data_IF_483780996220
#
_entry.id   IF_483780996220
#
_cell.length_a   1.000
_cell.length_b   1.000
_cell.length_c   1.000
_cell.angle_alpha   90.00
_cell.angle_beta   90.00
_cell.angle_gamma   90.00
#
_symmetry.space_group_name_H-M   'P 1'
#
loop_
_entity.id
_entity.type
_entity.pdbx_description
1 polymer ?
#
# COMPACT_ATOMS: atom_id res chain seq x y z
N UNK A 1 40.77 59.72 -20.38
CA UNK A 1 42.32 59.73 -19.97
C UNK A 1 42.47 59.30 -18.60
N UNK A 2 41.88 58.79 -17.86
CA UNK A 2 41.87 59.34 -16.34
C UNK A 2 43.12 57.86 -15.80
N UNK A 3 44.16 58.36 -15.13
CA UNK A 3 45.30 57.76 -14.74
C UNK A 3 44.79 56.88 -13.26
N UNK A 4 45.26 56.05 -13.58
CA UNK A 4 45.13 54.82 -12.82
C UNK A 4 46.39 54.57 -11.69
N UNK A 5 45.95 55.31 -10.22
CA UNK A 5 46.32 54.91 -8.78
C UNK A 5 46.38 53.74 -8.01
N UNK A 6 47.04 53.10 -7.97
CA UNK A 6 47.27 51.76 -7.40
C UNK A 6 47.90 52.52 -5.64
N UNK A 7 46.88 51.96 -5.25
CA UNK A 7 47.17 52.76 -4.01
C UNK A 7 47.02 51.12 -2.78
N UNK A 8 47.80 50.84 -2.60
CA UNK A 8 47.83 50.06 -1.16
C UNK A 8 47.72 50.01 -0.02
N UNK A 9 46.68 49.64 0.14
CA UNK A 9 46.07 49.96 2.18
C UNK A 9 46.77 48.55 2.65
N UNK A 10 47.80 48.81 3.66
CA UNK A 10 48.06 48.52 4.68
C UNK A 10 47.04 48.65 6.16
N UNK A 11 46.45 47.33 6.75
CA UNK A 11 46.01 46.78 7.89
C UNK A 11 46.66 46.54 8.98
N UNK A 12 47.40 47.00 10.13
CA UNK A 12 47.44 47.23 11.04
C UNK A 12 46.51 46.16 11.86
N UNK A 13 47.21 45.48 13.17
CA UNK A 13 46.48 44.70 13.82
C UNK A 13 45.16 44.89 14.62
N UNK A 14 44.55 44.19 15.14
CA UNK A 14 43.59 43.98 15.73
C UNK A 14 43.60 42.39 16.44
N UNK A 15 44.25 42.39 17.68
CA UNK A 15 44.56 41.41 18.67
C UNK A 15 42.88 40.69 18.74
N UNK A 16 43.16 39.76 18.73
CA UNK A 16 41.78 39.16 19.34
C UNK A 16 41.61 38.58 21.05
N UNK A 17 40.43 39.05 21.70
CA UNK A 17 40.64 38.73 22.59
C UNK A 17 40.89 37.14 23.22
N UNK A 18 41.52 36.81 24.53
CA UNK A 18 41.65 35.31 24.57
C UNK A 18 40.79 34.26 24.62
N UNK A 19 40.69 33.41 24.07
CA UNK A 19 39.69 32.02 23.93
C UNK A 19 38.98 31.63 24.95
N UNK A 20 37.53 31.93 25.00
CA UNK A 20 36.51 31.41 26.29
C UNK A 20 37.39 29.79 26.81
N UNK A 21 37.30 29.20 28.14
CA UNK A 21 37.82 28.13 28.47
C UNK A 21 36.52 27.37 27.85
N UNK A 22 37.14 26.34 27.03
CA UNK A 22 36.73 25.47 26.79
C UNK A 22 36.34 24.07 27.65
N UNK A 23 34.92 24.54 27.81
CA UNK A 23 33.74 23.19 28.77
C UNK A 23 34.14 22.15 28.20
N UNK A 24 33.95 21.33 29.06
CA UNK A 24 34.09 19.68 28.92
C UNK A 24 32.95 19.12 27.80
N UNK A 25 33.59 18.56 26.53
CA UNK A 25 32.24 18.05 25.57
C UNK A 25 31.34 17.06 26.75
N UNK A 26 30.20 17.22 26.45
CA UNK A 26 28.86 16.44 26.73
C UNK A 26 29.20 15.19 26.52
N UNK A 27 28.80 14.21 28.22
CA UNK A 27 29.38 13.13 27.15
C UNK A 27 28.40 12.83 25.92
N UNK A 28 29.18 11.64 25.07
CA UNK A 28 28.57 11.69 23.99
C UNK A 28 27.08 10.40 23.99
N UNK A 29 26.18 10.61 23.83
CA UNK A 29 24.88 9.80 24.15
C UNK A 29 25.27 8.70 23.21
N UNK A 30 25.29 7.38 23.76
CA UNK A 30 25.61 6.22 23.26
C UNK A 30 24.21 6.17 22.36
N UNK A 31 24.27 5.94 21.20
CA UNK A 31 22.95 5.75 20.11
C UNK A 31 22.29 4.24 21.22
N UNK A 32 21.51 4.41 21.11
CA UNK A 32 20.12 3.51 21.97
C UNK A 32 20.61 2.26 20.37
N UNK A 33 20.85 0.88 21.07
CA UNK A 33 21.19 -0.92 20.22
C UNK A 33 19.96 -0.70 19.32
N UNK A 34 20.17 -0.90 18.10
CA UNK A 34 19.59 -1.10 17.15
C UNK A 34 18.13 -2.46 17.56
N UNK A 35 16.72 -1.35 17.35
CA UNK A 35 16.07 -3.10 18.23
C UNK A 35 16.51 -4.53 17.48
N UNK A 36 16.94 -5.34 18.00
CA UNK A 36 16.90 -6.83 18.00
C UNK A 36 15.71 -7.01 17.58
N UNK A 37 15.82 -7.66 15.89
CA UNK A 37 14.94 -8.37 15.03
C UNK A 37 14.63 -9.12 16.12
N UNK A 38 12.86 -9.37 16.57
CA UNK A 38 12.52 -10.27 17.20
C UNK A 38 12.40 -11.27 16.52
N UNK A 39 12.52 -12.60 16.90
CA UNK A 39 12.46 -14.13 15.89
C UNK A 39 10.94 -13.40 15.75
N UNK A 40 10.81 -14.08 14.16
CA UNK A 40 9.74 -14.09 13.13
C UNK A 40 8.55 -14.81 14.34
N UNK A 41 7.33 -14.46 15.00
CA UNK A 41 6.21 -15.16 15.48
C UNK A 41 6.30 -15.92 14.37
N UNK A 42 5.35 -17.26 15.24
CA UNK A 42 4.95 -18.30 14.44
C UNK A 42 3.87 -17.46 13.60
N UNK A 43 3.67 -17.67 12.00
CA UNK A 43 2.83 -16.67 11.49
C UNK A 43 1.34 -17.13 11.83
N UNK A 44 0.74 -16.43 12.53
CA UNK A 44 -0.61 -16.44 12.85
C UNK A 44 -1.41 -17.31 11.87
N UNK A 45 -1.98 -18.25 12.28
CA UNK A 45 -3.23 -18.56 11.20
C UNK A 45 -3.64 -17.69 10.75
N UNK A 46 -3.70 -17.40 9.25
CA UNK A 46 -4.30 -16.78 8.57
C UNK A 46 -5.47 -16.49 8.89
N UNK A 47 -6.07 -15.54 9.28
CA UNK A 47 -7.78 -14.87 9.35
C UNK A 47 -8.50 -15.79 8.31
N UNK A 48 -9.58 -16.13 7.95
CA UNK A 48 -10.28 -16.39 7.23
C UNK A 48 -10.49 -15.53 6.82
N UNK A 49 -10.29 -15.54 5.17
CA UNK A 49 -10.06 -14.65 3.80
C UNK A 49 -11.91 -14.33 3.49
N UNK A 50 -12.50 -13.52 4.30
CA UNK A 50 -14.21 -13.13 4.03
C UNK A 50 -14.59 -11.86 2.97
N UNK A 51 -13.82 -12.48 1.57
CA UNK A 51 -14.45 -11.35 0.63
C UNK A 51 -15.60 -12.00 0.14
N UNK A 52 -16.85 -11.35 -0.42
CA UNK A 52 -17.84 -12.00 -0.52
C UNK A 52 -18.48 -10.99 -1.36
N UNK A 53 -18.61 -9.66 -1.33
CA UNK A 53 -19.11 -8.35 -1.56
C UNK A 53 -18.33 -8.23 -2.87
N UNK A 54 -19.20 -8.48 -4.05
CA UNK A 54 -18.48 -7.98 -5.39
C UNK A 54 -18.96 -6.35 -5.72
N UNK A 55 -17.89 -5.32 -5.58
CA UNK A 55 -18.51 -3.80 -5.73
C UNK A 55 -18.82 -3.46 -6.89
N UNK A 56 -18.68 -4.03 -7.76
CA UNK A 56 -19.16 -4.15 -9.11
C UNK A 56 -21.26 -4.06 -9.46
N UNK A 57 -21.34 -5.30 -8.79
CA UNK A 57 -22.42 -6.26 -8.96
C UNK A 57 -23.43 -6.03 -7.91
N UNK A 58 -22.92 -5.93 -6.52
CA UNK A 58 -23.78 -6.91 -5.05
C UNK A 58 -24.89 -5.68 -5.16
N UNK A 59 -26.19 -5.68 -4.68
CA UNK A 59 -27.38 -5.03 -4.33
C UNK A 59 -26.93 -4.09 -2.95
N UNK A 60 -27.49 -3.03 -2.80
CA UNK A 60 -27.66 -2.57 -0.68
C UNK A 60 -27.66 -3.40 -0.14
N UNK A 61 -28.50 -4.60 -0.36
CA UNK A 61 -29.08 -5.84 0.78
C UNK A 61 -27.58 -6.23 0.75
N UNK A 62 -27.30 -6.89 -0.34
CA UNK A 62 -26.02 -7.65 0.38
C UNK A 62 -24.32 -6.95 0.66
N UNK A 63 -24.69 -5.66 0.35
CA UNK A 63 -23.43 -4.43 0.75
C UNK A 63 -23.84 -4.39 2.29
N UNK A 64 -25.30 -4.67 2.83
CA UNK A 64 -25.36 -4.32 3.80
C UNK A 64 -25.16 -5.12 5.12
N UNK A 65 -25.50 -6.38 4.32
CA UNK A 65 -25.44 -7.70 5.24
C UNK A 65 -23.82 -8.30 5.03
N UNK A 66 -23.01 -7.85 4.32
CA UNK A 66 -21.60 -8.32 3.81
C UNK A 66 -20.59 -7.36 4.82
N UNK A 67 -20.85 -6.11 4.73
CA UNK A 67 -20.33 -5.00 5.60
C UNK A 67 -20.38 -4.80 6.57
N UNK A 68 -20.04 -5.50 7.82
CA UNK A 68 -20.53 -4.96 9.06
C UNK A 68 -20.35 -3.23 9.37
N UNK A 69 -21.73 -2.87 10.09
CA UNK A 69 -21.68 -1.65 10.41
C UNK A 69 -21.93 -0.35 9.31
N UNK A 70 -21.36 -0.75 7.87
CA UNK A 70 -21.71 -0.08 6.99
C UNK A 70 -23.41 0.67 6.68
N UNK A 71 -23.45 1.85 6.95
CA UNK A 71 -24.88 3.21 7.32
C UNK A 71 -25.07 3.58 5.58
N UNK A 72 -26.20 3.69 5.56
CA UNK A 72 -26.98 3.92 3.89
C UNK A 72 -26.03 4.52 3.30
N UNK A 73 -25.49 5.74 3.76
CA UNK A 73 -24.61 6.49 3.35
C UNK A 73 -23.80 6.02 2.28
N UNK A 74 -22.39 5.30 2.58
CA UNK A 74 -21.82 4.55 2.75
C UNK A 74 -21.75 3.38 1.83
N UNK A 75 -23.04 2.83 1.58
CA UNK A 75 -23.71 1.99 0.76
C UNK A 75 -24.05 2.81 -0.82
N UNK A 76 -24.58 3.82 -0.69
CA UNK A 76 -24.62 4.87 -1.95
C UNK A 76 -23.43 5.38 -2.31
N UNK A 77 -22.26 5.43 -1.78
CA UNK A 77 -21.12 6.01 -2.20
C UNK A 77 -20.49 5.08 -3.05
N UNK A 78 -20.74 3.72 -2.68
CA UNK A 78 -19.93 2.13 -3.12
C UNK A 78 -20.67 1.81 -4.17
N UNK A 79 -21.85 2.27 -4.60
CA UNK A 79 -22.70 2.20 -5.91
C UNK A 79 -22.59 3.62 -6.94
N UNK A 80 -22.06 4.37 -6.52
CA UNK A 80 -22.16 6.00 -7.25
C UNK A 80 -21.13 5.74 -7.74
N UNK A 81 -19.77 5.29 -8.10
CA UNK A 81 -18.26 5.11 -8.09
C UNK A 81 -18.41 3.64 -9.77
N UNK A 82 -19.19 2.49 -9.13
CA UNK A 82 -19.54 1.93 -10.29
C UNK A 82 -19.24 1.90 -12.04
N UNK A 83 -18.76 1.26 -12.62
CA UNK A 83 -18.01 0.26 -11.71
C UNK A 83 -16.77 0.30 -11.44
N UNK A 84 -16.04 -0.42 -10.46
CA UNK A 84 -15.06 -0.21 -9.95
C UNK A 84 -13.82 -0.89 -10.67
N UNK A 85 -12.74 -0.50 -11.57
CA UNK A 85 -11.62 -1.31 -12.49
C UNK A 85 -10.79 -1.55 -11.78
N UNK A 86 -10.19 -1.42 -10.41
CA UNK A 86 -9.33 -1.55 -9.31
C UNK A 86 -9.64 -1.42 -8.18
N UNK A 87 -9.16 -1.71 -6.83
CA UNK A 87 -9.19 -1.52 -5.19
C UNK A 87 -8.64 -0.24 -5.28
N UNK A 88 -7.26 -0.03 -5.66
CA UNK A 88 -6.80 1.67 -5.98
C UNK A 88 -7.64 2.10 -5.89
N UNK A 89 -8.98 2.17 -7.55
CA UNK A 89 -9.56 3.26 -7.07
C UNK A 89 -10.92 3.14 -6.21
N UNK A 90 -11.26 2.36 -5.90
CA UNK A 90 -11.93 1.75 -4.57
C UNK A 90 -11.14 2.58 -3.18
N UNK A 91 -10.04 2.83 -2.89
CA UNK A 91 -9.50 3.62 -2.14
C UNK A 91 -9.45 4.85 -1.89
N UNK A 92 -9.23 5.34 -3.52
CA UNK A 92 -8.88 6.87 -3.67
C UNK A 92 -10.29 7.69 -3.96
N UNK A 93 -11.45 6.69 -3.87
CA UNK A 93 -13.15 7.07 -3.77
C UNK A 93 -13.44 7.23 -2.63
N UNK A 94 -13.42 6.27 -2.31
CA UNK A 94 -13.49 5.92 -0.57
C UNK A 94 -13.04 6.91 0.56
N UNK A 95 -11.47 7.37 0.28
CA UNK A 95 -10.82 8.29 0.98
C UNK A 95 -11.67 9.33 1.19
N UNK A 96 -12.44 10.05 0.47
CA UNK A 96 -13.30 11.23 0.51
C UNK A 96 -14.17 11.29 1.29
N UNK A 97 -14.78 10.01 1.95
CA UNK A 97 -15.84 10.37 3.15
C UNK A 97 -14.97 9.13 4.50
N UNK A 98 -14.26 8.63 4.51
CA UNK A 98 -13.89 8.03 5.55
C UNK A 98 -12.48 7.46 5.37
N UNK A 99 -11.67 7.16 6.79
CA UNK A 99 -10.20 7.08 7.17
C UNK A 99 -9.62 5.94 5.82
N UNK A 100 -8.65 5.79 6.35
CA UNK A 100 -7.68 4.58 5.72
C UNK A 100 -7.95 3.36 6.39
N UNK A 101 -8.34 3.59 7.81
CA UNK A 101 -8.36 2.47 8.85
C UNK A 101 -10.10 1.93 8.68
N UNK A 102 -10.72 3.10 7.98
CA UNK A 102 -12.18 2.01 7.71
C UNK A 102 -12.18 1.64 6.39
N UNK A 103 -11.23 2.21 5.39
CA UNK A 103 -11.31 1.48 4.08
C UNK A 103 -10.53 0.36 4.24
N UNK A 104 -9.56 -0.05 5.40
CA UNK A 104 -8.92 -1.57 5.17
C UNK A 104 -9.86 -2.39 6.16
N UNK A 105 -10.80 -1.90 6.76
CA UNK A 105 -11.67 -2.84 7.44
C UNK A 105 -12.74 -3.21 5.92
N UNK A 106 -13.30 -2.17 5.23
CA UNK A 106 -13.95 -2.74 4.07
C UNK A 106 -13.70 -3.83 2.82
N UNK A 107 -12.06 -3.58 3.19
CA UNK A 107 -11.63 -4.31 1.84
C UNK A 107 -11.45 -5.77 2.70
N UNK A 108 -12.04 -5.95 3.53
CA UNK A 108 -11.75 -7.52 3.86
C UNK A 108 -13.04 -8.25 4.02
N UNK A 109 -13.88 -7.46 2.88
CA UNK A 109 -15.45 -8.35 3.28
C UNK A 109 -15.96 -7.79 1.10
N UNK A 110 -14.99 -6.62 0.86
CA UNK A 110 -15.62 -6.14 -0.19
C UNK A 110 -13.93 -6.77 -1.15
N UNK A 111 -14.45 -7.07 -2.70
CA UNK A 111 -13.48 -7.33 -3.80
C UNK A 111 -13.60 -6.33 -4.97
N UNK A 112 -13.17 -6.32 -5.92
CA UNK A 112 -13.22 -5.36 -7.51
C UNK A 112 -12.82 -7.11 -8.28
N UNK A 113 -13.76 -7.15 -9.06
CA UNK A 113 -13.49 -8.45 -9.71
C UNK A 113 -12.40 -8.35 -10.31
N UNK A 114 -11.07 -9.31 -10.31
CA UNK A 114 -10.26 -9.71 -10.62
C UNK A 114 -10.01 -9.82 -12.39
N UNK A 115 -9.89 -9.25 -13.34
CA UNK A 115 -9.67 -9.11 -14.61
C UNK A 115 -8.07 -9.96 -14.85
N UNK A 116 -7.39 -11.01 -15.12
CA UNK A 116 -6.42 -11.89 -15.64
C UNK A 116 -5.50 -10.88 -16.07
N UNK A 117 -5.84 -10.13 -17.18
CA UNK A 117 -4.71 -9.77 -18.24
C UNK A 117 -4.99 -8.15 -18.05
N UNK A 118 -5.88 -7.06 -17.13
CA UNK A 118 -5.77 -6.10 -16.81
C UNK A 118 -5.70 -5.75 -15.50
N UNK A 119 -5.85 -6.34 -14.41
CA UNK A 119 -5.67 -5.57 -12.98
C UNK A 119 -4.42 -5.32 -12.51
N UNK A 120 -4.33 -4.28 -11.69
CA UNK A 120 -3.01 -4.16 -11.33
C UNK A 120 -2.28 -4.77 -10.23
N UNK A 121 -1.58 -4.47 -9.85
CA UNK A 121 -0.78 -5.38 -8.48
C UNK A 121 -1.42 -5.36 -7.22
N UNK A 122 -2.02 -4.32 -7.07
CA UNK A 122 -2.78 -4.57 -5.66
C UNK A 122 -4.20 -4.85 -5.75
N UNK A 123 -5.08 -4.76 -6.93
CA UNK A 123 -6.36 -5.79 -7.38
C UNK A 123 -6.11 -7.00 -7.22
N UNK A 124 -4.74 -7.67 -8.10
CA UNK A 124 -4.53 -8.77 -7.58
C UNK A 124 -3.92 -9.32 -6.55
N UNK A 125 -3.51 -8.98 -5.74
CA UNK A 125 -3.57 -9.13 -3.73
C UNK A 125 -4.73 -9.16 -3.49
N UNK A 126 -5.87 -8.97 -3.85
CA UNK A 126 -7.08 -9.20 -3.23
C UNK A 126 -7.58 -11.33 -3.25
N UNK A 127 -6.24 -11.57 -4.29
CA UNK A 127 -6.86 -12.99 -4.23
C UNK A 127 -6.03 -13.66 -3.18
N UNK A 128 -6.42 -14.67 -2.64
CA UNK A 128 -5.72 -15.44 -1.19
C UNK A 128 -4.54 -15.78 -1.32
N UNK A 129 -3.53 -15.39 -0.84
CA UNK A 129 -2.10 -16.07 -1.09
C UNK A 129 -1.14 -15.53 -1.75
N UNK A 130 -1.94 -14.37 -2.84
CA UNK A 130 -0.84 -13.66 -3.66
C UNK A 130 -0.32 -12.53 -3.31
N UNK A 131 1.15 -12.93 -3.19
CA UNK A 131 2.26 -11.57 -2.52
C UNK A 131 2.31 -10.68 -3.53
N UNK A 132 2.89 -9.62 -3.38
CA UNK A 132 3.13 -8.45 -3.94
C UNK A 132 4.42 -9.53 -5.21
N UNK A 133 4.99 -9.69 -4.94
CA UNK A 133 5.96 -10.37 -5.56
C UNK A 133 5.08 -11.53 -7.33
N UNK A 134 4.59 -12.42 -6.37
CA UNK A 134 3.11 -13.10 -7.43
C UNK A 134 2.43 -12.25 -7.79
N UNK A 135 1.83 -11.06 -7.73
CA UNK A 135 1.56 -10.19 -8.47
C UNK A 135 1.93 -9.43 -9.76
N UNK A 136 3.30 -9.28 -9.25
CA UNK A 136 4.21 -9.01 -10.55
C UNK A 136 4.76 -9.97 -11.59
N UNK A 137 4.71 -11.03 -11.04
CA UNK A 137 5.33 -12.35 -11.94
C UNK A 137 4.15 -12.77 -12.65
N UNK A 138 2.95 -12.33 -12.04
CA UNK A 138 1.19 -12.60 -12.83
C UNK A 138 1.18 -11.97 -14.08
N UNK A 139 1.64 -10.39 -13.89
CA UNK A 139 1.62 -9.24 -14.64
C UNK A 139 2.48 -9.85 -15.77
N UNK A 140 3.72 -10.02 -15.52
CA UNK A 140 4.64 -10.57 -16.58
C UNK A 140 4.54 -11.33 -17.40
N UNK A 141 3.57 -12.83 -17.23
CA UNK A 141 3.41 -13.51 -17.87
C UNK A 141 1.85 -13.42 -19.07
N UNK A 142 1.20 -12.10 -18.30
CA UNK A 142 0.26 -11.30 -19.40
C UNK A 142 1.11 -12.01 -20.94
N UNK A 143 -0.03 -11.89 -22.18
CA UNK A 143 -1.85 -12.45 -21.64
C UNK A 143 -1.96 -13.77 -21.43
N UNK A 144 -2.49 -13.99 -20.85
CA UNK A 144 -3.09 -15.07 -20.47
C UNK A 144 -4.75 -15.29 -21.40
N UNK A 145 -4.79 -16.81 -21.95
CA UNK A 145 -5.61 -17.21 -23.08
C UNK A 145 -7.25 -16.62 -22.44
N UNK A 146 -7.52 -17.82 -21.16
CA UNK A 146 -8.78 -17.39 -20.88
C UNK A 146 -8.47 -18.10 -19.24
N UNK A 147 -9.44 -17.81 -18.24
CA UNK A 147 -9.62 -18.37 -17.21
C UNK A 147 -8.74 -19.63 -16.29
N UNK A 148 -8.37 -20.32 -17.11
CA UNK A 148 -8.15 -21.84 -16.91
C UNK A 148 -6.54 -21.42 -17.13
N UNK A 149 -5.88 -20.61 -18.00
CA UNK A 149 -4.55 -20.45 -17.86
C UNK A 149 -3.63 -19.77 -16.67
N UNK A 150 -4.97 -18.60 -16.51
CA UNK A 150 -4.47 -18.06 -15.39
C UNK A 150 -4.84 -18.56 -13.84
N UNK A 151 -5.39 -19.50 -13.76
CA UNK A 151 -5.63 -20.79 -12.63
C UNK A 151 -4.52 -21.70 -12.59
N UNK A 152 -3.75 -22.17 -13.43
CA UNK A 152 -2.71 -22.92 -13.74
C UNK A 152 -1.17 -21.55 -13.44
N UNK A 153 -1.14 -20.70 -13.79
CA UNK A 153 -0.45 -19.78 -13.16
C UNK A 153 -0.32 -19.60 -11.84
N UNK A 154 -1.62 -19.79 -11.23
CA UNK A 154 -1.72 -19.43 -9.62
C UNK A 154 -1.58 -20.37 -8.93
N UNK A 155 -1.36 -22.05 -9.32
CA UNK A 155 -1.13 -23.01 -8.75
C UNK A 155 -0.07 -23.22 -8.44
N UNK A 156 1.00 -22.31 -8.42
CA UNK A 156 1.97 -22.55 -7.84
C UNK A 156 2.69 -21.84 -7.42
N UNK A 157 2.13 -20.46 -7.03
CA UNK A 157 1.51 -19.49 -5.66
C UNK A 157 0.78 -19.78 -4.71
N UNK A 158 -0.16 -20.20 -4.76
CA UNK A 158 -1.25 -20.04 -3.74
C UNK A 158 -1.48 -21.71 -3.14
N UNK A 159 -2.33 -21.79 -2.32
CA UNK A 159 -2.41 -23.24 -1.96
C UNK A 159 -3.91 -23.67 -2.39
N UNK A 160 -4.22 -25.15 -2.96
CA UNK A 160 -5.47 -25.24 -3.20
C UNK A 160 -6.87 -24.69 -2.56
N UNK A 161 -6.90 -24.73 -1.61
CA UNK A 161 -8.13 -23.94 -0.68
C UNK A 161 -7.79 -22.36 -1.34
N UNK A 162 -6.80 -21.32 -1.41
CA UNK A 162 -7.17 -20.17 -1.78
C UNK A 162 -6.70 -20.20 -3.11
N UNK A 163 -6.79 -21.31 -3.85
CA UNK A 163 -7.38 -20.98 -5.35
C UNK A 163 -8.87 -21.37 -5.46
N UNK A 164 -9.17 -22.21 -4.95
CA UNK A 164 -10.77 -22.50 -4.94
C UNK A 164 -11.04 -20.74 -4.42
N UNK A 165 -11.26 -20.25 -3.15
CA UNK A 165 -11.55 -18.63 -3.11
C UNK A 165 -11.09 -17.65 -4.06
N UNK A 166 -9.73 -18.01 -5.18
CA UNK A 166 -9.29 -16.63 -5.83
C UNK A 166 -10.13 -17.12 -7.14
N UNK A 167 -10.84 -18.30 -7.63
CA UNK A 167 -11.60 -18.33 -8.36
C UNK A 167 -12.72 -17.77 -8.63
N UNK A 168 -13.63 -17.43 -7.50
CA UNK A 168 -14.65 -16.80 -7.17
C UNK A 168 -14.41 -15.50 -7.34
N UNK A 169 -13.38 -14.84 -7.05
CA UNK A 169 -13.20 -13.44 -7.38
C UNK A 169 -12.90 -12.70 -8.66
N UNK A 170 -12.27 -14.05 -9.91
CA UNK A 170 -12.33 -12.96 -11.07
C UNK A 170 -13.64 -12.40 -11.81
N UNK A 171 -13.39 -11.66 -12.37
CA UNK A 171 -14.11 -11.65 -13.75
C UNK A 171 -14.35 -12.53 -14.22
N UNK A 172 -15.76 -12.34 -14.24
CA UNK A 172 -16.41 -13.66 -15.54
C UNK A 172 -16.35 -13.47 -16.59
#
# INVERSE_FOLDING_TARGET
MFALILLALTACGETPPPAPAEAPAPPVAEAPPAPAEAPAAPAAPAAPFTRVVNLNTATDAEISAGVPGIGKKMIHEFEEYRPYASIVQFRKEMSKYVDDATIAEYERFVFVPVDANQADAATLQQLPGVSAEDAEALIKARPFANNDAFFAALTDKVSPEELVSAKGLLKQ
#
